data_IF_463965979191
#
_entry.id   IF_463965979191
#
_cell.length_a   1.000
_cell.length_b   1.000
_cell.length_c   1.000
_cell.angle_alpha   90.00
_cell.angle_beta   90.00
_cell.angle_gamma   90.00
#
_symmetry.space_group_name_H-M   'P 1'
#
loop_
_entity.id
_entity.type
_entity.pdbx_description
1 polymer ?
#
# COMPACT_ATOMS: atom_id res chain seq x y z
N UNK A 1 -2.59 -8.50 23.67
CA UNK A 1 -1.82 -7.48 22.57
C UNK A 1 -1.07 -8.30 21.85
N UNK A 2 -0.76 -8.09 20.71
CA UNK A 2 -0.17 -8.39 19.81
C UNK A 2 1.34 -7.67 19.92
N UNK A 3 2.45 -8.30 19.92
CA UNK A 3 3.44 -7.56 19.90
C UNK A 3 4.10 -6.69 18.52
N UNK A 4 4.98 -6.01 18.52
CA UNK A 4 5.20 -5.56 17.42
C UNK A 4 5.93 -6.12 15.67
N UNK A 5 6.16 -7.30 16.04
CA UNK A 5 6.77 -8.49 15.16
C UNK A 5 5.56 -8.77 14.27
N UNK A 6 4.34 -9.15 15.06
CA UNK A 6 3.18 -9.98 14.95
C UNK A 6 2.54 -8.72 14.76
N UNK A 7 2.45 -7.28 14.55
CA UNK A 7 1.45 -6.43 14.30
C UNK A 7 2.35 -5.75 12.41
N UNK A 8 3.67 -5.79 12.35
CA UNK A 8 4.10 -6.08 11.53
C UNK A 8 3.54 -6.83 10.08
N UNK A 9 4.11 -7.92 10.92
CA UNK A 9 3.39 -9.39 9.81
C UNK A 9 1.86 -9.43 9.25
N UNK A 10 0.69 -8.82 10.09
CA UNK A 10 -0.38 -8.74 9.83
C UNK A 10 -0.44 -7.28 8.96
N UNK A 11 0.09 -6.44 8.74
CA UNK A 11 0.50 -5.77 7.64
C UNK A 11 0.62 -5.96 6.46
N UNK A 12 2.04 -6.37 6.60
CA UNK A 12 2.80 -7.11 5.18
C UNK A 12 1.85 -8.10 4.47
N UNK A 13 1.08 -8.89 5.52
CA UNK A 13 0.15 -9.53 4.49
C UNK A 13 -0.80 -9.10 3.64
N UNK A 14 -1.07 -7.68 4.18
CA UNK A 14 -1.76 -6.82 3.05
C UNK A 14 -1.23 -6.32 2.13
N UNK A 15 -0.03 -6.06 2.36
CA UNK A 15 1.17 -5.65 1.19
C UNK A 15 1.09 -6.67 0.04
N UNK A 16 1.48 -8.01 0.56
CA UNK A 16 1.34 -8.96 -0.07
C UNK A 16 0.15 -9.02 -0.73
N UNK A 17 -0.84 -9.31 -0.52
CA UNK A 17 -1.92 -9.66 -0.93
C UNK A 17 -2.18 -8.37 -2.33
N UNK A 18 -2.12 -7.28 -1.98
CA UNK A 18 -1.88 -6.21 -3.11
C UNK A 18 -0.82 -6.63 -4.14
N UNK A 19 0.22 -6.93 -3.63
CA UNK A 19 1.28 -7.26 -4.57
C UNK A 19 0.85 -8.70 -5.50
N UNK A 20 -0.21 -9.59 -4.92
CA UNK A 20 -1.06 -10.75 -5.93
C UNK A 20 -1.57 -10.09 -6.90
N UNK A 21 -2.36 -8.81 -6.56
CA UNK A 21 -2.95 -8.22 -7.39
C UNK A 21 -2.63 -8.09 -8.86
N UNK A 22 -1.25 -7.53 -8.73
CA UNK A 22 -0.17 -7.08 -9.37
C UNK A 22 0.65 -8.44 -10.34
N UNK A 23 0.62 -9.52 -9.78
CA UNK A 23 1.25 -10.56 -9.84
C UNK A 23 -0.16 -11.19 -11.32
N UNK A 24 -0.88 -11.30 -10.86
CA UNK A 24 -2.35 -11.63 -11.83
C UNK A 24 -2.99 -10.72 -12.51
N UNK A 25 -2.15 -9.27 -12.67
CA UNK A 25 -2.60 -8.32 -13.57
C UNK A 25 -0.85 -8.29 -14.61
N UNK A 26 -0.31 -9.09 -14.86
CA UNK A 26 1.11 -9.34 -15.46
C UNK A 26 2.12 -8.40 -14.93
N UNK A 27 1.58 -7.73 -14.45
CA UNK A 27 2.83 -6.50 -13.41
C UNK A 27 4.02 -6.91 -12.43
N UNK A 28 4.67 -5.71 -12.24
CA UNK A 28 5.99 -6.35 -11.06
C UNK A 28 5.37 -6.57 -10.27
N UNK A 29 5.59 -7.96 -9.28
CA UNK A 29 4.22 -7.96 -8.34
C UNK A 29 4.86 -7.43 -6.49
N UNK A 30 4.61 -6.02 -6.63
CA UNK A 30 4.88 -5.04 -5.34
C UNK A 30 3.05 -4.58 -4.95
N UNK A 31 2.94 -4.61 -3.77
CA UNK A 31 2.09 -3.77 -3.60
C UNK A 31 2.62 -3.29 -2.11
N UNK A 32 1.63 -2.27 -1.66
CA UNK A 32 1.66 -1.67 -0.27
C UNK A 32 0.18 -0.79 0.22
N UNK A 33 0.83 -0.83 1.48
CA UNK A 33 -0.21 -0.35 2.33
C UNK A 33 0.22 0.70 3.41
N UNK A 34 -0.50 1.61 3.17
CA UNK A 34 -0.80 3.12 4.22
C UNK A 34 -1.66 2.32 5.33
N UNK A 35 -0.80 2.87 6.69
CA UNK A 35 -1.78 2.09 7.98
C UNK A 35 -1.88 3.36 8.72
N UNK A 36 -2.77 4.00 9.43
CA UNK A 36 -2.93 5.16 10.42
C UNK A 36 -3.68 4.73 11.31
N UNK A 37 -3.44 4.76 13.00
CA UNK A 37 -4.64 4.39 14.43
C UNK A 37 -4.69 3.00 13.72
N UNK A 38 -4.40 2.21 13.07
CA UNK A 38 -5.00 0.62 13.38
C UNK A 38 -5.72 0.39 12.12
N UNK A 39 -5.45 0.78 11.04
CA UNK A 39 -6.55 1.04 9.85
C UNK A 39 -5.82 1.28 8.71
N UNK A 40 -5.91 0.60 7.55
CA UNK A 40 -5.44 0.75 6.40
C UNK A 40 -6.33 1.88 5.37
N UNK A 41 -4.96 3.28 5.34
CA UNK A 41 -5.92 4.07 4.35
C UNK A 41 -5.83 3.95 3.44
N UNK A 42 -4.74 3.94 2.93
CA UNK A 42 -4.36 3.47 1.46
C UNK A 42 -3.67 2.15 1.22
N UNK A 43 -3.95 1.62 -0.46
CA UNK A 43 -3.46 0.60 -0.87
C UNK A 43 -3.40 0.61 -2.32
N UNK A 44 -1.98 0.06 -2.91
CA UNK A 44 -1.61 0.23 -4.11
C UNK A 44 -1.00 -1.16 -4.37
N UNK A 45 -0.55 -1.40 -5.77
CA UNK A 45 0.18 -2.36 -6.46
C UNK A 45 0.47 -1.83 -7.58
N UNK A 46 1.58 -2.12 -8.38
CA UNK A 46 2.18 -1.93 -9.29
C UNK A 46 0.65 -1.58 -10.77
N UNK A 47 1.12 -0.87 -11.52
CA UNK A 47 -0.36 -1.07 -12.57
C UNK A 47 0.42 -0.01 -13.58
N UNK A 48 1.46 0.05 -13.79
CA UNK A 48 2.24 0.74 -14.92
C UNK A 48 1.79 0.40 -15.88
N UNK A 49 1.94 -0.87 -16.53
CA UNK A 49 1.67 -1.47 -17.57
C UNK A 49 0.19 -1.47 -18.18
N UNK A 50 -0.80 -1.79 -17.22
CA UNK A 50 -2.13 -1.73 -16.99
C UNK A 50 -2.67 -0.10 -17.28
N UNK A 51 -1.86 0.91 -16.98
CA UNK A 51 -2.26 2.45 -17.00
C UNK A 51 -2.04 2.70 -17.82
N UNK A 52 -0.39 2.14 -18.16
CA UNK A 52 0.41 2.94 -19.16
C UNK A 52 0.81 3.97 -18.64
N UNK A 53 1.95 4.05 -17.51
CA UNK A 53 1.87 5.05 -16.85
C UNK A 53 2.97 4.49 -16.07
N UNK A 54 4.34 5.28 -16.43
CA UNK A 54 5.42 4.65 -15.68
C UNK A 54 5.61 5.07 -13.90
N UNK A 55 4.86 6.04 -13.73
CA UNK A 55 4.90 6.11 -12.06
C UNK A 55 3.70 5.67 -11.73
N UNK A 56 3.20 4.94 -12.31
CA UNK A 56 1.41 3.39 -11.68
C UNK A 56 2.55 2.64 -10.38
N UNK A 57 3.58 2.94 -9.38
CA UNK A 57 4.10 2.45 -8.68
C UNK A 57 3.48 2.08 -7.64
N UNK A 58 3.67 1.47 -6.43
CA UNK A 58 2.56 0.53 -5.55
C UNK A 58 2.23 1.13 -4.56
N UNK A 59 3.51 2.03 -4.25
CA UNK A 59 4.26 3.00 -3.15
C UNK A 59 3.29 4.14 -3.12
N UNK A 60 3.61 4.45 -4.10
CA UNK A 60 3.09 6.42 -5.10
C UNK A 60 1.12 5.90 -5.06
N UNK A 61 0.71 4.54 -5.04
CA UNK A 61 -0.70 4.71 -5.46
C UNK A 61 -1.78 4.08 -3.59
N UNK A 62 -0.64 3.78 -3.72
CA UNK A 62 -1.12 3.95 -1.33
C UNK A 62 -0.93 4.76 -0.81
N UNK A 63 -0.22 5.96 -1.28
CA UNK A 63 0.55 7.24 -0.21
C UNK A 63 -0.58 8.06 -1.07
N UNK A 64 -1.10 8.44 -2.30
CA UNK A 64 -2.14 9.39 -3.05
C UNK A 64 -3.33 9.02 -2.37
N UNK A 65 -3.96 7.28 -2.45
CA UNK A 65 -4.92 7.10 -1.68
C UNK A 65 -5.10 7.42 -0.59
N UNK A 66 -4.00 7.35 0.67
CA UNK A 66 -4.09 7.38 1.94
C UNK A 66 -3.87 8.97 2.41
N UNK A 67 -3.81 9.75 1.33
CA UNK A 67 -3.59 11.71 1.44
C UNK A 67 -5.35 11.57 1.13
N UNK A 68 -5.90 11.10 0.14
CA UNK A 68 -7.34 11.50 -0.13
C UNK A 68 -8.37 11.05 0.85
N UNK A 69 -7.47 9.93 1.35
CA UNK A 69 -8.89 9.68 2.41
C UNK A 69 -8.48 9.69 3.92
N UNK A 70 -7.89 11.02 4.06
CA UNK A 70 -7.40 12.06 5.34
C UNK A 70 -7.78 13.41 5.15
N UNK A 71 -7.72 13.82 3.90
CA UNK A 71 -7.54 14.14 3.20
C UNK A 71 -6.65 15.63 3.34
N UNK A 72 -5.54 15.30 3.53
CA UNK A 72 -4.63 15.84 3.97
C UNK A 72 -3.06 15.10 3.36
N UNK A 73 -1.78 16.11 2.63
CA UNK A 73 -0.94 15.56 2.23
C UNK A 73 -0.16 15.24 3.23
N UNK A 74 0.18 15.89 4.56
CA UNK A 74 0.94 14.96 5.88
C UNK A 74 0.07 13.55 6.01
N UNK A 75 1.53 13.01 5.78
CA UNK A 75 1.30 11.09 6.53
C UNK A 75 1.39 11.20 8.31
N UNK A 76 1.02 12.09 8.70
CA UNK A 76 1.73 12.26 10.20
C UNK A 76 1.16 11.06 11.04
N UNK A 77 2.09 10.53 12.06
CA UNK A 77 2.10 9.18 12.35
C UNK A 77 1.38 7.88 11.38
N UNK A 78 1.86 7.78 10.60
CA UNK A 78 1.46 6.72 9.12
C UNK A 78 2.35 5.96 8.68
N UNK A 79 2.46 4.42 8.57
CA UNK A 79 3.49 3.78 8.37
C UNK A 79 3.24 3.14 7.35
N UNK A 80 4.15 2.75 6.34
CA UNK A 80 3.87 2.41 4.72
C UNK A 80 4.48 0.93 5.40
N UNK A 81 4.45 -0.20 4.35
CA UNK A 81 4.28 -1.29 4.09
C UNK A 81 4.24 -1.93 2.79
N UNK A 82 5.50 -2.00 2.19
CA UNK A 82 5.91 -2.39 1.05
C UNK A 82 6.82 -3.68 0.65
#
# INVERSE_FOLDING_TARGET
>A
MINLEQRHSKWMSFAFSQAQKAYDSNEVPVGAVVVYNDKIIGRGHNQKEQLNDPTAHAEIIAITAATNTINDWRLIDCELYV
#
